data_IF_881978432387
#
_entry.id   IF_881978432387
#
_cell.length_a   1.000
_cell.length_b   1.000
_cell.length_c   1.000
_cell.angle_alpha   90.00
_cell.angle_beta   90.00
_cell.angle_gamma   90.00
#
_symmetry.space_group_name_H-M   'P 1'
#
loop_
_entity.id
_entity.type
_entity.pdbx_description
1 polymer ?
#
# COMPACT_ATOMS: atom_id res chain seq x y z
N UNK A 1 -1.81 32.46 -23.70
CA UNK A 1 -1.13 32.67 -22.94
C UNK A 1 0.44 31.38 -22.62
N UNK A 2 1.69 32.46 -22.91
CA UNK A 2 2.71 30.91 -22.43
C UNK A 2 2.80 31.15 -20.40
N UNK A 3 3.32 29.24 -20.96
CA UNK A 3 4.02 29.29 -19.15
C UNK A 3 5.10 30.26 -19.00
N UNK A 4 4.74 30.25 -17.74
CA UNK A 4 6.42 31.65 -17.37
C UNK A 4 7.52 30.29 -16.76
N UNK A 5 8.10 30.88 -17.14
CA UNK A 5 9.87 30.32 -17.23
C UNK A 5 10.67 30.34 -16.26
N UNK A 6 10.40 29.80 -14.85
CA UNK A 6 11.36 30.55 -13.68
C UNK A 6 12.01 28.97 -12.82
N UNK A 7 12.50 28.27 -13.41
CA UNK A 7 13.31 26.73 -12.87
C UNK A 7 14.54 26.48 -13.80
N UNK A 8 15.23 27.90 -13.87
CA UNK A 8 16.52 27.49 -14.76
C UNK A 8 17.72 28.30 -13.78
N UNK A 9 18.18 27.58 -12.46
CA UNK A 9 19.68 27.80 -12.00
C UNK A 9 20.15 27.61 -10.41
N UNK A 10 20.38 26.10 -10.55
CA UNK A 10 20.87 25.88 -9.50
C UNK A 10 22.07 24.44 -10.18
N UNK A 11 23.28 25.40 -10.55
CA UNK A 11 24.48 24.46 -10.34
C UNK A 11 24.52 23.29 -10.79
N UNK A 12 25.25 22.98 -11.75
CA UNK A 12 26.20 21.87 -12.60
C UNK A 12 27.54 21.98 -11.52
N UNK A 13 27.52 20.86 -10.86
CA UNK A 13 28.82 20.38 -10.13
C UNK A 13 28.83 19.23 -9.37
N UNK A 14 28.43 18.03 -9.04
CA UNK A 14 29.66 17.31 -9.94
C UNK A 14 29.68 15.89 -10.68
N UNK A 15 29.73 15.84 -11.41
CA UNK A 15 29.15 14.71 -11.84
C UNK A 15 30.97 13.43 -12.00
N UNK A 16 30.57 12.58 -10.83
CA UNK A 16 31.78 11.80 -10.54
C UNK A 16 31.17 10.71 -11.42
N UNK A 17 32.09 10.76 -12.49
CA UNK A 17 32.04 9.07 -13.69
C UNK A 17 32.51 8.14 -12.30
N UNK A 18 31.28 7.22 -12.36
CA UNK A 18 32.38 5.88 -12.33
C UNK A 18 31.02 5.02 -13.25
N UNK A 19 31.46 4.28 -14.22
CA UNK A 19 30.62 3.65 -15.06
C UNK A 19 31.37 2.96 -14.64
N UNK A 20 31.45 1.84 -13.65
CA UNK A 20 32.35 0.93 -13.76
C UNK A 20 30.50 -0.62 -12.89
N UNK A 21 30.33 -1.19 -14.55
CA UNK A 21 29.56 -2.27 -14.83
C UNK A 21 29.35 -2.83 -13.53
N UNK A 22 28.20 -3.27 -12.98
CA UNK A 22 29.08 -3.93 -11.49
C UNK A 22 28.64 -5.90 -11.90
N UNK A 23 29.45 -6.51 -11.24
CA UNK A 23 30.02 -7.71 -11.71
C UNK A 23 28.36 -8.41 -11.21
N UNK A 24 28.33 -9.44 -11.84
CA UNK A 24 26.95 -10.40 -11.01
C UNK A 24 27.12 -10.99 -9.97
N UNK A 25 28.71 -11.25 -9.47
CA UNK A 25 28.56 -11.39 -8.06
C UNK A 25 28.21 -10.28 -6.80
N UNK A 26 28.26 -9.40 -7.59
CA UNK A 26 27.52 -8.03 -6.97
C UNK A 26 26.32 -7.91 -6.60
N UNK A 27 25.77 -8.18 -8.09
CA UNK A 27 24.32 -7.94 -7.73
C UNK A 27 23.90 -8.90 -7.03
N UNK A 28 24.43 -10.51 -7.35
CA UNK A 28 23.61 -11.29 -6.37
C UNK A 28 23.67 -11.07 -4.77
N UNK A 29 25.07 -10.04 -4.33
CA UNK A 29 24.96 -9.56 -2.69
C UNK A 29 24.11 -9.08 -2.75
N UNK A 30 23.78 -8.01 -3.33
CA UNK A 30 22.71 -6.98 -3.25
C UNK A 30 21.46 -7.80 -2.83
N UNK A 31 21.12 -8.62 -3.55
CA UNK A 31 19.69 -9.72 -4.24
C UNK A 31 19.32 -10.47 -2.22
N UNK A 32 20.63 -10.99 -2.29
CA UNK A 32 20.63 -11.98 -0.91
C UNK A 32 20.50 -11.22 0.17
N UNK A 33 21.08 -9.70 0.21
CA UNK A 33 20.83 -8.77 1.26
C UNK A 33 19.56 -8.47 1.19
N UNK A 34 18.97 -7.88 0.40
CA UNK A 34 17.84 -7.51 0.47
C UNK A 34 16.55 -8.43 0.33
N UNK A 35 16.70 -10.28 0.01
CA UNK A 35 15.62 -11.22 0.24
C UNK A 35 16.04 -11.43 2.16
N UNK A 36 17.26 -11.39 2.78
CA UNK A 36 17.43 -11.52 3.86
C UNK A 36 17.28 -10.58 4.77
N UNK A 37 16.80 -9.50 4.75
CA UNK A 37 15.99 -8.26 5.12
C UNK A 37 14.66 -8.61 5.24
N UNK A 38 14.09 -8.55 3.58
CA UNK A 38 12.35 -8.67 3.61
C UNK A 38 12.21 -10.37 4.22
N UNK A 39 13.01 -11.07 4.97
CA UNK A 39 12.39 -12.34 5.52
C UNK A 39 12.25 -11.33 6.91
N UNK A 40 12.83 -10.59 7.66
CA UNK A 40 12.30 -10.07 9.12
C UNK A 40 10.85 -9.10 9.48
N UNK A 41 10.40 -8.79 7.95
CA UNK A 41 9.20 -7.84 7.82
C UNK A 41 8.23 -9.08 7.12
N UNK A 42 8.93 -9.87 6.37
CA UNK A 42 7.72 -10.94 5.62
C UNK A 42 6.58 -11.59 6.70
N UNK A 43 5.01 -11.80 6.40
CA UNK A 43 4.62 -12.69 7.18
C UNK A 43 4.66 -13.63 6.68
N UNK A 44 4.61 -15.19 7.50
CA UNK A 44 4.76 -16.44 6.93
C UNK A 44 3.71 -17.18 7.35
N UNK A 45 3.21 -18.15 6.52
CA UNK A 45 2.27 -19.28 6.71
C UNK A 45 3.10 -20.63 7.03
N UNK A 46 2.45 -21.61 7.67
CA UNK A 46 2.24 -23.14 7.26
C UNK A 46 2.53 -22.94 5.66
N UNK A 47 3.25 -24.36 5.47
CA UNK A 47 3.09 -24.62 3.68
C UNK A 47 1.78 -26.10 4.40
N UNK A 48 1.19 -25.69 2.96
CA UNK A 48 1.43 -25.30 1.27
C UNK A 48 0.89 -24.01 1.42
N UNK A 49 0.46 -23.17 2.25
CA UNK A 49 -0.24 -22.33 2.05
C UNK A 49 0.63 -20.75 1.67
N UNK A 50 1.78 -21.21 2.04
CA UNK A 50 2.61 -20.02 1.94
C UNK A 50 3.86 -20.50 0.68
N UNK A 51 3.66 -19.65 -0.32
CA UNK A 51 4.33 -19.90 -1.66
C UNK A 51 5.10 -19.20 -2.23
N UNK A 52 5.50 -18.26 -0.95
CA UNK A 52 7.10 -17.18 -1.27
C UNK A 52 7.82 -17.98 -1.81
N UNK A 53 8.56 -18.91 -1.59
CA UNK A 53 9.40 -19.70 -1.86
C UNK A 53 9.29 -20.58 -3.38
N UNK A 54 8.21 -21.10 -3.82
CA UNK A 54 7.62 -21.58 -5.17
C UNK A 54 7.38 -20.41 -6.19
N UNK A 55 7.13 -19.35 -5.46
CA UNK A 55 6.14 -18.70 -6.49
C UNK A 55 6.92 -16.60 -6.27
N UNK A 56 6.54 -16.50 -5.45
CA UNK A 56 6.90 -15.08 -4.58
C UNK A 56 8.58 -14.45 -4.76
N UNK A 57 9.18 -15.37 -4.42
CA UNK A 57 10.36 -15.13 -4.36
C UNK A 57 11.09 -14.53 -5.73
N UNK A 58 10.66 -16.19 -6.95
CA UNK A 58 11.41 -15.29 -8.14
C UNK A 58 10.65 -14.14 -8.78
N UNK A 59 9.51 -14.09 -8.80
CA UNK A 59 8.60 -12.24 -8.80
C UNK A 59 9.86 -11.45 -8.32
N UNK A 60 9.81 -11.43 -7.23
CA UNK A 60 10.31 -10.81 -6.60
C UNK A 60 11.82 -10.07 -6.68
N UNK A 61 12.67 -11.26 -7.53
CA UNK A 61 14.29 -11.01 -7.65
C UNK A 61 14.28 -10.51 -9.19
N UNK A 62 12.73 -10.52 -9.80
CA UNK A 62 12.80 -10.20 -11.40
C UNK A 62 12.39 -8.50 -11.04
N UNK A 63 11.95 -8.25 -10.24
CA UNK A 63 11.67 -7.03 -10.12
C UNK A 63 12.61 -6.18 -8.85
N UNK A 64 13.50 -6.88 -8.32
CA UNK A 64 14.53 -6.12 -7.40
C UNK A 64 15.64 -5.97 -8.06
N UNK A 65 16.31 -6.83 -9.28
CA UNK A 65 16.95 -7.15 -10.37
C UNK A 65 17.19 -6.42 -10.95
N UNK A 66 15.89 -6.01 -11.71
CA UNK A 66 15.82 -5.05 -12.49
C UNK A 66 15.73 -3.21 -12.08
N UNK A 67 15.94 -3.25 -10.59
CA UNK A 67 16.20 -1.72 -10.48
C UNK A 67 17.93 -1.86 -9.75
N UNK A 68 18.55 -2.99 -9.42
CA UNK A 68 20.08 -3.04 -9.31
C UNK A 68 20.75 -3.41 -10.81
N UNK A 69 19.96 -3.67 -12.00
CA UNK A 69 20.79 -3.57 -13.31
C UNK A 69 20.77 -1.77 -13.43
N UNK A 70 19.32 -0.98 -13.74
CA UNK A 70 19.59 0.53 -13.84
C UNK A 70 20.19 0.62 -12.79
N UNK A 71 21.01 0.45 -11.66
CA UNK A 71 21.08 1.31 -10.27
C UNK A 71 20.14 2.41 -10.26
N UNK A 72 19.02 2.19 -9.89
CA UNK A 72 17.80 2.59 -9.76
C UNK A 72 17.32 2.53 -8.14
N UNK A 73 16.89 3.13 -7.34
CA UNK A 73 16.56 3.45 -5.72
C UNK A 73 15.29 2.12 -5.82
N UNK A 74 15.59 1.27 -5.23
CA UNK A 74 14.40 0.18 -5.40
C UNK A 74 13.09 0.37 -5.13
N UNK A 75 12.32 0.63 -5.23
CA UNK A 75 10.64 1.26 -5.23
C UNK A 75 9.98 0.32 -4.85
N UNK A 76 9.56 0.29 -3.30
CA UNK A 76 8.19 -0.78 -2.61
C UNK A 76 7.30 0.34 -2.95
N UNK A 77 5.93 -0.15 -3.00
CA UNK A 77 4.83 0.26 -2.92
C UNK A 77 3.90 -0.27 -2.11
N UNK A 78 3.27 0.52 -0.76
CA UNK A 78 2.62 0.08 0.12
C UNK A 78 1.19 0.43 0.35
N UNK A 79 -0.17 0.10 -0.27
CA UNK A 79 -1.60 0.44 -0.13
C UNK A 79 -1.52 0.10 1.14
N UNK A 80 -2.02 1.40 2.37
CA UNK A 80 -2.07 1.02 3.53
C UNK A 80 -2.22 2.60 4.03
N UNK A 81 -2.09 3.05 5.61
CA UNK A 81 -2.58 3.79 6.33
C UNK A 81 -3.79 4.73 5.97
N UNK A 82 -4.52 3.93 5.78
CA UNK A 82 -6.12 4.98 5.51
C UNK A 82 -6.46 6.12 6.25
N UNK A 83 -6.79 5.39 7.57
CA UNK A 83 -6.95 6.38 8.84
C UNK A 83 -7.33 5.16 9.82
N UNK A 84 -7.30 5.80 10.89
CA UNK A 84 -7.74 5.23 12.55
C UNK A 84 -9.24 4.65 12.16
N UNK A 85 -9.57 3.39 12.71
CA UNK A 85 -10.94 3.00 13.01
C UNK A 85 -11.72 3.93 13.46
N UNK A 86 -13.19 3.82 12.77
CA UNK A 86 -13.89 4.77 13.67
C UNK A 86 -15.03 4.71 14.74
N UNK A 87 -14.70 2.85 15.43
CA UNK A 87 -14.67 2.29 16.67
C UNK A 87 -13.61 2.87 17.17
N UNK A 88 -13.86 3.81 18.34
CA UNK A 88 -13.21 4.39 19.52
C UNK A 88 -12.89 3.98 20.75
N UNK A 89 -13.89 3.02 21.21
CA UNK A 89 -14.62 2.64 22.58
C UNK A 89 -13.72 1.67 22.72
N UNK A 90 -13.58 0.66 21.64
CA UNK A 90 -12.58 -0.64 22.27
C UNK A 90 -11.40 -1.21 21.31
N UNK A 91 -11.63 -0.55 20.16
CA UNK A 91 -10.16 -0.89 18.56
C UNK A 91 -9.34 0.47 18.64
N UNK A 92 -9.91 1.46 18.69
CA UNK A 92 -8.67 2.51 19.03
C UNK A 92 -8.47 3.69 19.92
N UNK A 93 -7.47 4.41 20.07
CA UNK A 93 -7.51 5.47 21.23
C UNK A 93 -8.19 6.59 20.74
N UNK A 94 -8.07 6.56 19.84
CA UNK A 94 -8.60 8.23 18.65
C UNK A 94 -8.42 8.29 17.24
N UNK A 95 -8.74 9.24 16.82
CA UNK A 95 -8.67 9.36 15.03
C UNK A 95 -7.05 9.62 14.68
N UNK A 96 -6.34 10.16 14.98
CA UNK A 96 -4.85 10.31 14.95
C UNK A 96 -4.07 9.08 14.73
N UNK A 97 -2.63 9.38 14.13
CA UNK A 97 -2.00 8.52 14.52
C UNK A 97 -1.20 8.22 15.81
N UNK A 98 -0.92 6.71 16.54
CA UNK A 98 -0.45 6.95 17.87
C UNK A 98 0.67 6.06 17.52
N UNK A 99 1.22 5.34 18.56
CA UNK A 99 2.36 4.82 18.66
C UNK A 99 2.54 3.54 18.14
N UNK A 100 1.28 3.29 17.62
CA UNK A 100 0.99 2.25 16.76
C UNK A 100 1.90 2.55 15.01
N UNK A 101 1.40 3.41 14.62
CA UNK A 101 2.07 4.23 13.61
C UNK A 101 2.74 4.85 13.58
N UNK A 102 3.90 4.92 14.59
CA UNK A 102 5.03 5.99 14.79
C UNK A 102 5.98 4.34 14.82
N UNK A 103 5.58 3.37 14.85
CA UNK A 103 6.51 2.01 15.68
C UNK A 103 5.91 1.61 13.68
N UNK A 104 5.38 1.43 13.41
CA UNK A 104 5.36 0.95 12.04
C UNK A 104 6.36 1.43 10.86
N UNK A 105 6.00 3.20 11.38
CA UNK A 105 7.26 4.09 10.38
C UNK A 105 8.57 3.76 10.77
N UNK A 106 9.04 3.33 11.81
CA UNK A 106 10.14 2.98 12.06
C UNK A 106 10.41 1.94 11.83
N UNK A 107 9.88 0.92 11.76
CA UNK A 107 10.15 -0.22 10.89
C UNK A 107 10.34 -0.80 9.62
N UNK A 108 9.62 0.21 9.01
CA UNK A 108 9.25 0.56 7.37
C UNK A 108 11.23 1.40 6.78
N UNK A 109 11.38 2.60 7.64
CA UNK A 109 12.56 2.95 7.32
C UNK A 109 13.84 2.23 8.11
N UNK A 110 13.85 1.77 9.08
CA UNK A 110 15.16 0.48 9.33
C UNK A 110 14.93 -0.66 8.18
N UNK A 111 14.01 -0.55 7.71
CA UNK A 111 14.20 -1.89 6.70
C UNK A 111 14.54 -0.98 4.93
N UNK A 112 14.17 0.12 4.47
CA UNK A 112 15.03 1.12 3.85
C UNK A 112 16.43 1.20 4.18
N UNK A 113 16.55 1.39 5.17
CA UNK A 113 18.03 1.80 5.61
C UNK A 113 19.20 0.50 5.52
N UNK A 114 18.79 -0.43 6.13
CA UNK A 114 19.46 -1.78 5.99
C UNK A 114 19.80 -2.16 4.31
N UNK A 115 18.45 -2.00 3.84
CA UNK A 115 19.06 -2.46 2.05
C UNK A 115 19.98 -1.67 1.70
N UNK A 116 20.53 -0.01 2.32
CA UNK A 116 20.89 0.92 1.39
C UNK A 116 21.98 0.39 1.69
N UNK A 117 22.36 -0.28 3.20
CA UNK A 117 24.02 -0.06 3.73
C UNK A 117 24.52 -1.20 2.72
N UNK A 118 24.17 -1.93 1.81
CA UNK A 118 25.06 -2.66 0.42
C UNK A 118 24.12 -2.17 -0.29
N UNK A 119 23.18 -1.59 -0.98
CA UNK A 119 22.86 -1.06 -2.37
C UNK A 119 22.85 0.18 -2.40
N UNK A 120 23.82 1.18 -2.42
CA UNK A 120 23.96 2.48 -2.55
C UNK A 120 23.03 3.40 -3.41
N UNK A 121 22.44 2.77 -4.01
CA UNK A 121 21.34 3.76 -4.43
C UNK A 121 19.96 3.82 -3.72
N UNK A 122 19.89 3.25 -2.65
CA UNK A 122 19.03 2.91 -1.78
C UNK A 122 17.74 1.81 -1.75
N UNK A 123 16.50 2.23 -1.07
CA UNK A 123 15.24 2.06 -1.33
C UNK A 123 14.47 2.65 -0.69
N UNK A 124 12.81 2.92 -1.27
CA UNK A 124 12.15 3.95 -1.05
C UNK A 124 11.04 3.03 -0.98
N UNK A 125 10.44 3.42 0.41
CA UNK A 125 8.77 3.29 0.42
C UNK A 125 7.84 4.36 0.43
N UNK A 126 7.07 3.79 -0.81
CA UNK A 126 5.88 4.66 -0.99
C UNK A 126 4.57 3.93 0.01
N UNK A 127 4.03 4.77 0.52
CA UNK A 127 2.71 4.94 1.29
C UNK A 127 1.97 5.12 0.48
N UNK A 128 0.93 4.04 0.07
CA UNK A 128 -0.05 4.68 -1.33
C UNK A 128 -1.37 4.70 -0.39
N UNK A 129 -1.62 5.54 0.13
CA UNK A 129 -3.16 5.76 1.02
C UNK A 129 -4.35 5.14 0.37
N UNK A 130 -5.16 4.57 1.07
CA UNK A 130 -6.27 3.68 0.27
C UNK A 130 -6.89 4.68 1.38
N UNK A 131 -7.09 5.42 1.74
CA UNK A 131 -7.69 6.17 2.72
C UNK A 131 -8.96 7.09 1.93
N UNK A 132 -8.64 8.01 0.58
CA UNK A 132 -10.01 8.13 -0.02
C UNK A 132 -10.69 6.78 -0.95
N UNK A 133 -10.33 5.89 -0.87
CA UNK A 133 -10.60 4.45 -1.51
C UNK A 133 -11.96 4.00 -0.39
N UNK A 134 -11.89 4.31 0.85
CA UNK A 134 -12.61 3.46 1.62
C UNK A 134 -13.57 4.60 2.91
N UNK A 135 -13.05 6.12 3.10
CA UNK A 135 -13.58 6.83 3.94
C UNK A 135 -14.74 6.86 3.94
N UNK A 136 -15.54 7.06 2.94
CA UNK A 136 -17.60 7.26 3.14
C UNK A 136 -17.89 5.30 3.28
N UNK A 137 -17.80 4.41 3.13
CA UNK A 137 -17.70 3.19 3.26
C UNK A 137 -17.52 3.02 4.68
N UNK A 138 -16.18 3.75 5.39
CA UNK A 138 -16.18 3.06 6.44
C UNK A 138 -16.77 4.82 7.69
N UNK A 139 -17.85 5.66 6.76
CA UNK A 139 -18.27 6.76 7.78
C UNK A 139 -17.25 7.87 8.42
N UNK A 140 -15.42 7.44 8.01
CA UNK A 140 -14.90 8.13 8.10
C UNK A 140 -14.60 9.88 7.28
N UNK A 141 -14.41 10.95 7.91
CA UNK A 141 -14.79 12.50 7.07
C UNK A 141 -13.26 12.97 6.67
N UNK A 142 -13.52 13.45 5.63
CA UNK A 142 -12.23 14.06 4.76
C UNK A 142 -10.95 14.22 5.81
N UNK A 143 -11.99 15.24 6.80
CA UNK A 143 -11.13 15.81 7.67
C UNK A 143 -10.54 15.21 8.03
N UNK A 144 -11.12 14.03 9.23
CA UNK A 144 -10.16 13.33 9.77
C UNK A 144 -9.32 12.35 9.29
N UNK A 145 -9.48 12.12 7.96
CA UNK A 145 -8.72 11.67 6.81
C UNK A 145 -7.23 12.00 6.85
N UNK A 146 -7.58 13.74 6.16
CA UNK A 146 -6.56 13.98 6.27
C UNK A 146 -5.67 15.10 7.14
N UNK A 147 -6.31 14.92 8.42
CA UNK A 147 -5.75 15.48 9.80
C UNK A 147 -4.47 13.56 10.48
N UNK A 148 -5.38 12.59 10.17
CA UNK A 148 -4.70 11.65 10.01
C UNK A 148 -3.63 11.48 9.32
N UNK A 149 -3.23 11.74 8.11
CA UNK A 149 -2.43 11.69 6.98
C UNK A 149 -1.64 12.86 7.27
N UNK A 150 -1.40 13.91 7.52
CA UNK A 150 -1.03 14.83 7.81
C UNK A 150 -0.12 14.69 9.57
N UNK A 151 -0.85 14.20 10.69
CA UNK A 151 0.21 13.89 11.20
C UNK A 151 0.69 12.44 11.34
N UNK A 152 0.54 11.38 9.96
CA UNK A 152 0.92 10.69 10.09
C UNK A 152 2.97 10.86 9.30
N UNK A 153 2.76 12.00 8.44
CA UNK A 153 3.61 12.76 7.67
C UNK A 153 4.56 13.52 8.65
N UNK A 154 4.00 13.95 9.96
CA UNK A 154 4.85 14.76 10.53
C UNK A 154 6.14 13.96 11.46
N UNK A 155 4.92 12.73 11.51
CA UNK A 155 5.74 11.96 12.58
C UNK A 155 7.01 11.50 11.86
N UNK A 156 6.78 10.93 10.10
CA UNK A 156 8.16 10.37 9.90
C UNK A 156 8.83 12.05 9.35
N UNK A 157 8.66 13.20 9.16
CA UNK A 157 9.39 14.28 9.30
C UNK A 157 10.34 14.44 10.24
N UNK A 158 10.13 14.48 11.91
CA UNK A 158 10.53 14.85 12.59
C UNK A 158 10.88 14.03 13.56
N UNK A 159 10.69 12.54 12.72
CA UNK A 159 11.90 11.39 13.43
C UNK A 159 13.10 11.27 12.01
N UNK A 160 12.95 12.24 11.49
CA UNK A 160 14.38 12.64 10.21
C UNK A 160 13.73 10.98 9.34
N UNK A 161 13.27 10.44 9.38
CA UNK A 161 13.14 9.40 7.85
C UNK A 161 13.03 9.64 6.56
N UNK A 162 14.04 8.93 5.46
CA UNK A 162 14.69 10.03 4.40
C UNK A 162 14.18 8.77 3.55
N UNK A 163 13.37 7.73 3.81
CA UNK A 163 13.33 6.63 3.09
C UNK A 163 11.54 6.24 2.05
N UNK A 164 10.95 7.05 3.23
CA UNK A 164 9.11 6.95 3.02
C UNK A 164 8.67 8.29 2.32
N UNK A 165 8.09 7.90 1.38
CA UNK A 165 7.40 8.58 0.70
C UNK A 165 5.74 8.36 1.33
N UNK A 166 4.53 9.46 0.68
CA UNK A 166 3.72 9.71 0.75
C UNK A 166 2.90 10.00 -0.36
N UNK A 167 1.99 8.88 -0.61
CA UNK A 167 0.62 9.32 -2.05
C UNK A 167 -0.67 9.05 -1.53
N UNK A 168 -0.57 9.12 -2.82
CA UNK A 168 -2.49 9.14 -2.95
C UNK A 168 -3.40 8.87 -4.30
N UNK A 169 -4.26 8.40 -4.47
CA UNK A 169 -4.48 7.97 -5.73
C UNK A 169 -5.77 9.72 -5.81
N UNK A 170 -5.83 10.54 -5.36
CA UNK A 170 -5.77 12.09 -5.72
C UNK A 170 -5.09 12.29 -6.96
N UNK A 171 -3.87 12.10 -6.97
CA UNK A 171 -2.99 12.26 -7.56
C UNK A 171 -3.00 12.10 -8.92
N UNK A 172 -3.95 10.82 -9.80
CA UNK A 172 -3.82 9.98 -10.46
C UNK A 172 -5.55 9.83 -11.27
N UNK A 173 -6.07 10.79 -10.27
CA UNK A 173 -7.81 10.66 -10.92
C UNK A 173 -7.74 12.60 -11.51
N UNK A 174 -8.69 12.87 -12.11
CA UNK A 174 -9.14 13.99 -12.70
C UNK A 174 -10.04 14.62 -12.23
N UNK A 175 -11.04 14.09 -11.42
CA UNK A 175 -12.19 14.40 -10.49
C UNK A 175 -11.43 14.05 -8.76
N UNK A 176 -10.93 14.73 -8.37
CA UNK A 176 -10.24 15.08 -7.02
C UNK A 176 -11.20 14.82 -6.22
N UNK A 177 -12.63 15.66 -6.38
CA UNK A 177 -13.55 15.89 -5.25
C UNK A 177 -14.26 14.06 -4.69
N UNK A 178 -14.46 13.21 -6.06
CA UNK A 178 -14.98 12.00 -5.87
C UNK A 178 -14.59 10.86 -7.24
N UNK A 179 -13.39 10.39 -6.62
CA UNK A 179 -12.67 10.00 -7.39
C UNK A 179 -12.95 8.60 -7.83
N UNK A 180 -13.55 7.79 -7.29
CA UNK A 180 -14.12 6.44 -7.42
C UNK A 180 -14.77 6.02 -8.56
N UNK A 181 -15.94 6.41 -9.21
CA UNK A 181 -16.27 6.22 -10.14
C UNK A 181 -15.41 6.76 -11.50
N UNK A 182 -14.30 7.56 -11.71
CA UNK A 182 -13.04 7.67 -12.58
C UNK A 182 -12.55 6.45 -12.68
N UNK A 183 -11.63 5.71 -11.36
CA UNK A 183 -11.28 4.93 -10.85
C UNK A 183 -12.00 3.36 -11.55
N UNK A 184 -13.12 3.36 -11.47
CA UNK A 184 -14.11 1.81 -11.39
C UNK A 184 -14.35 2.18 -13.10
N UNK A 185 -14.70 3.20 -13.56
CA UNK A 185 -14.84 3.22 -15.59
C UNK A 185 -13.35 2.90 -16.08
N UNK A 186 -11.87 3.73 -15.38
CA UNK A 186 -11.02 3.29 -16.13
C UNK A 186 -10.17 2.11 -15.91
N UNK A 187 -10.87 0.90 -15.13
CA UNK A 187 -10.43 -0.39 -15.01
C UNK A 187 -11.58 -1.04 -15.34
N UNK A 188 -12.55 -0.90 -16.01
CA UNK A 188 -13.65 -1.86 -16.10
C UNK A 188 -14.44 -2.80 -15.28
N UNK A 189 -14.60 -2.16 -14.20
CA UNK A 189 -15.02 -2.60 -12.75
C UNK A 189 -16.59 -2.28 -12.36
N UNK A 190 -17.52 -1.35 -13.61
CA UNK A 190 -18.62 -1.20 -13.36
C UNK A 190 -19.70 -2.42 -13.71
N UNK A 191 -19.37 -3.26 -14.55
CA UNK A 191 -20.48 -4.38 -14.38
C UNK A 191 -19.35 -5.44 -13.94
N UNK A 192 -18.91 -5.41 -12.93
CA UNK A 192 -18.24 -6.50 -13.00
C UNK A 192 -19.27 -7.29 -11.30
N UNK A 193 -19.80 -8.61 -11.41
CA UNK A 193 -20.44 -8.77 -10.54
C UNK A 193 -20.01 -9.96 -9.55
N UNK A 194 -19.32 -9.20 -8.70
CA UNK A 194 -18.91 -9.82 -7.29
C UNK A 194 -20.15 -11.06 -6.69
N UNK A 195 -20.86 -10.86 -6.92
CA UNK A 195 -22.02 -12.19 -6.61
C UNK A 195 -21.42 -13.72 -7.19
N UNK A 196 -21.48 -13.09 -8.51
CA UNK A 196 -20.92 -14.67 -8.87
C UNK A 196 -19.51 -14.69 -8.48
N UNK A 197 -18.50 -13.85 -9.03
CA UNK A 197 -17.20 -13.95 -8.19
C UNK A 197 -17.27 -14.87 -7.10
N UNK A 198 -17.85 -14.02 -5.65
CA UNK A 198 -17.62 -14.54 -4.35
C UNK A 198 -18.40 -16.23 -4.42
N UNK A 199 -19.03 -16.45 -4.94
CA UNK A 199 -20.12 -18.26 -5.23
C UNK A 199 -18.87 -18.97 -5.69
N UNK A 200 -17.74 -18.61 -7.02
CA UNK A 200 -16.92 -19.49 -7.60
C UNK A 200 -15.63 -19.44 -7.16
N UNK A 201 -15.23 -18.33 -6.79
CA UNK A 201 -13.88 -18.19 -6.47
C UNK A 201 -13.41 -17.92 -5.15
N UNK A 202 -12.67 -19.33 -4.18
CA UNK A 202 -12.73 -19.18 -3.21
C UNK A 202 -11.80 -17.79 -2.73
N UNK A 203 -10.57 -17.49 -2.85
CA UNK A 203 -10.05 -16.66 -2.64
C UNK A 203 -11.08 -15.62 -3.00
N UNK A 204 -11.31 -15.07 -3.29
CA UNK A 204 -12.73 -13.48 -3.67
C UNK A 204 -13.27 -13.85 -2.64
N UNK A 205 -14.19 -15.10 -2.01
CA UNK A 205 -14.95 -15.09 -1.19
C UNK A 205 -13.96 -15.03 0.39
N UNK A 206 -12.93 -15.74 0.53
CA UNK A 206 -12.17 -14.85 1.46
C UNK A 206 -11.97 -13.43 2.02
N UNK A 207 -11.81 -12.58 0.83
CA UNK A 207 -11.29 -11.34 0.67
C UNK A 207 -12.93 -10.66 1.29
N UNK A 208 -14.32 -11.04 0.81
CA UNK A 208 -15.60 -10.62 1.43
C UNK A 208 -16.11 -11.47 2.72
N UNK A 209 -15.23 -12.26 3.03
CA UNK A 209 -15.76 -12.76 4.39
C UNK A 209 -14.82 -11.91 5.74
N UNK A 210 -13.46 -11.82 5.09
CA UNK A 210 -12.59 -10.76 6.09
C UNK A 210 -12.95 -9.40 6.22
N UNK A 211 -13.70 -8.61 4.72
CA UNK A 211 -14.28 -7.38 4.90
C UNK A 211 -15.20 -7.17 5.88
N UNK A 212 -16.48 -8.26 5.67
CA UNK A 212 -17.39 -8.39 6.57
C UNK A 212 -17.37 -8.52 8.11
N UNK A 213 -16.23 -9.35 8.04
CA UNK A 213 -15.85 -9.40 9.97
C UNK A 213 -15.32 -8.21 10.34
N UNK A 214 -14.52 -7.39 9.37
CA UNK A 214 -13.95 -5.97 9.75
C UNK A 214 -15.10 -4.96 9.85
N UNK A 215 -16.15 -5.02 9.02
CA UNK A 215 -16.70 -3.87 8.73
C UNK A 215 -18.28 -4.20 10.12
N UNK A 216 -17.97 -5.53 10.87
CA UNK A 216 -19.35 -5.66 12.02
C UNK A 216 -18.52 -5.01 13.26
N UNK A 217 -16.82 -5.00 13.27
CA UNK A 217 -16.33 -4.61 14.46
C UNK A 217 -15.85 -3.07 14.56
N UNK A 218 -15.82 -2.26 13.40
CA UNK A 218 -14.92 -0.86 13.00
C UNK A 218 -16.31 -0.48 13.19
N UNK A 219 -17.45 -1.11 12.35
CA UNK A 219 -18.84 0.32 12.22
C UNK A 219 -19.76 -0.15 13.76
N UNK A 220 -19.12 -0.53 14.78
CA UNK A 220 -20.04 -1.37 15.85
C UNK A 220 -21.15 -0.32 16.42
N UNK A 221 -20.64 0.60 16.25
CA UNK A 221 -21.26 1.61 16.76
C UNK A 221 -22.33 2.31 15.91
N UNK A 222 -22.68 2.20 14.71
CA UNK A 222 -23.66 2.09 13.48
C UNK A 222 -24.69 1.00 13.77
N UNK A 223 -24.19 -0.20 14.24
CA UNK A 223 -25.14 -1.31 14.18
C UNK A 223 -25.55 -1.28 15.96
N UNK A 224 -25.74 -0.24 16.35
CA UNK A 224 -26.39 -0.06 17.72
C UNK A 224 -28.01 -0.10 17.50
N UNK A 225 -29.24 -1.30 18.29
CA UNK A 225 -29.86 -0.98 18.02
C UNK A 225 -30.43 -2.13 16.87
N UNK A 226 -29.72 -2.82 16.03
CA UNK A 226 -29.76 -3.26 14.85
C UNK A 226 -29.93 -5.11 15.03
N UNK A 227 -30.67 -5.97 14.29
CA UNK A 227 -30.91 -7.45 14.62
C UNK A 227 -29.18 -7.83 13.98
N UNK A 228 -28.80 -8.76 14.75
CA UNK A 228 -27.85 -9.65 14.25
C UNK A 228 -28.14 -9.98 12.27
N UNK A 229 -28.83 -10.02 11.87
CA UNK A 229 -29.14 -10.51 10.45
C UNK A 229 -29.32 -9.01 9.51
N UNK A 230 -29.60 -7.83 9.89
CA UNK A 230 -29.56 -6.58 9.59
C UNK A 230 -27.98 -6.14 9.20
N UNK A 231 -27.16 -6.19 10.25
CA UNK A 231 -26.03 -6.33 10.69
C UNK A 231 -25.60 -6.73 9.28
N UNK A 232 -25.35 -8.03 9.65
CA UNK A 232 -24.28 -8.89 8.47
C UNK A 232 -24.94 -8.54 6.91
N UNK A 233 -26.68 -8.80 6.89
CA UNK A 233 -27.06 -8.02 5.37
C UNK A 233 -26.37 -6.28 4.83
N UNK A 234 -26.33 -5.48 5.87
CA UNK A 234 -25.54 -4.27 6.01
C UNK A 234 -23.93 -4.37 5.45
N UNK A 235 -23.54 -4.82 6.76
CA UNK A 235 -21.91 -5.52 5.84
C UNK A 235 -21.26 -5.74 4.74
N UNK A 236 -22.26 -7.02 4.67
CA UNK A 236 -22.42 -7.66 3.11
C UNK A 236 -22.51 -6.64 2.16
N UNK A 237 -23.07 -5.48 1.75
CA UNK A 237 -23.30 -4.13 1.16
C UNK A 237 -21.92 -3.88 0.87
N UNK A 238 -21.61 -3.21 2.51
CA UNK A 238 -20.66 -2.25 2.28
C UNK A 238 -19.07 -2.82 1.95
N UNK A 239 -19.13 -4.41 1.85
CA UNK A 239 -18.29 -5.71 1.77
C UNK A 239 -17.75 -5.67 0.64
N UNK A 240 -19.45 -5.41 -0.39
CA UNK A 240 -18.85 -5.56 -2.16
C UNK A 240 -18.58 -4.18 -2.70
N UNK A 241 -18.62 -3.18 -2.19
CA UNK A 241 -18.61 -1.98 -2.59
C UNK A 241 -16.89 -1.52 -2.31
N UNK A 242 -16.48 -2.28 -0.98
CA UNK A 242 -15.09 -2.05 -0.80
C UNK A 242 -13.96 -3.28 -2.02
N UNK A 243 -14.77 -4.51 -2.05
CA UNK A 243 -14.43 -5.03 -3.18
C UNK A 243 -14.18 -4.48 -4.36
N UNK A 244 -15.43 -3.85 -4.95
CA UNK A 244 -14.49 -2.94 -6.73
C UNK A 244 -14.04 -2.41 -6.04
N UNK A 245 -14.12 -1.29 -5.50
CA UNK A 245 -12.79 -0.23 -5.00
C UNK A 245 -11.31 -0.62 -4.82
N UNK A 246 -11.17 -1.96 -4.00
CA UNK A 246 -10.20 -2.87 -4.03
C UNK A 246 -9.69 -3.00 -5.25
N UNK A 247 -10.47 -3.49 -6.08
CA UNK A 247 -9.74 -3.93 -7.22
C UNK A 247 -9.40 -2.91 -8.23
N UNK A 248 -9.97 -1.90 -8.10
CA UNK A 248 -10.18 -0.49 -9.00
C UNK A 248 -8.83 0.38 -8.42
N UNK A 249 -8.23 0.36 -7.11
CA UNK A 249 -7.23 0.99 -6.67
C UNK A 249 -5.92 -0.04 -6.86
N UNK A 250 -6.06 -0.97 -6.83
CA UNK A 250 -5.06 -2.04 -6.94
C UNK A 250 -4.61 -2.12 -8.42
N UNK A 251 -5.67 -1.99 -9.52
CA UNK A 251 -5.23 -2.27 -10.98
C UNK A 251 -4.45 -0.57 -11.06
N UNK A 252 -4.87 0.72 -10.06
CA UNK A 252 -4.65 2.15 -10.22
C UNK A 252 -3.20 1.93 -9.75
N UNK A 253 -2.60 1.00 -8.78
CA UNK A 253 -1.10 0.92 -8.22
C UNK A 253 -0.32 0.37 -9.23
N UNK A 254 -1.05 -1.23 -9.63
CA UNK A 254 -0.03 -1.45 -10.97
C UNK A 254 -0.19 -1.00 -11.59
N UNK A 255 -0.58 -0.44 -12.11
CA UNK A 255 -0.54 1.50 -13.53
C UNK A 255 0.56 2.49 -13.20
N UNK A 256 0.08 2.70 -11.91
CA UNK A 256 1.23 3.95 -11.54
C UNK A 256 2.32 3.50 -11.19
N UNK A 257 2.88 2.42 -10.75
CA UNK A 257 3.64 1.88 -10.13
C UNK A 257 4.51 0.40 -10.62
N UNK A 258 4.10 0.42 -12.19
CA UNK A 258 4.37 -0.63 -13.06
C UNK A 258 5.76 -1.22 -12.89
N UNK A 259 6.51 -0.76 -12.25
CA UNK A 259 7.74 -1.21 -11.84
C UNK A 259 8.32 -1.89 -10.42
N UNK A 260 7.52 -1.26 -9.58
CA UNK A 260 8.01 -1.11 -8.13
C UNK A 260 7.35 -2.80 -7.75
N UNK A 261 8.13 -2.84 -6.66
CA UNK A 261 7.67 -4.18 -5.69
C UNK A 261 6.87 -3.90 -5.23
N UNK A 262 5.81 -4.09 -5.16
CA UNK A 262 4.37 -4.01 -4.57
C UNK A 262 4.43 -4.48 -3.51
N UNK A 263 4.16 -4.59 -2.07
CA UNK A 263 3.66 -5.45 -0.69
C UNK A 263 2.51 -4.41 -0.28
N UNK A 264 1.81 -5.74 0.77
CA UNK A 264 0.71 -5.84 1.19
C UNK A 264 0.84 -5.79 2.74
N UNK A 265 0.00 -5.17 3.44
CA UNK A 265 -0.28 -5.58 5.03
C UNK A 265 -1.80 -6.70 5.13
N UNK A 266 -2.24 -7.02 4.08
CA UNK A 266 -3.20 -8.21 3.60
C UNK A 266 -2.52 -9.45 3.80
N UNK A 267 -3.24 -10.53 4.74
CA UNK A 267 -2.94 -12.10 4.25
C UNK A 267 -2.87 -12.73 3.04
N UNK A 268 -1.91 -12.79 2.33
CA UNK A 268 -1.91 -13.43 0.86
C UNK A 268 -1.60 -15.29 1.24
N UNK A 269 -1.13 -15.98 -0.23
CA UNK A 269 -0.41 -16.96 -0.22
C UNK A 269 1.13 -16.41 -0.54
N UNK A 270 1.69 -15.40 -0.16
CA UNK A 270 2.93 -14.55 -0.43
C UNK A 270 3.29 -15.06 -2.41
N UNK A 271 2.38 -15.72 -3.14
CA UNK A 271 2.98 -16.29 -4.15
C UNK A 271 2.93 -14.50 -4.93
N UNK A 272 2.43 -13.63 -5.02
CA UNK A 272 2.37 -12.10 -5.02
C UNK A 272 1.16 -12.05 -5.98
N UNK A 273 0.70 -10.28 -6.31
CA UNK A 273 -0.37 -10.05 -7.15
C UNK A 273 0.01 -10.88 -8.45
#
# INVERSE_FOLDING_TARGET
MAPNPDYQSIQAHEIHSTSAVWSEAHKTKMWEHFVQKFATVQSRFPAPLDRFGAEGKDKMEQVVMGFIDRRAPITLVLPSFPFKSPNTIDKVLGKLPDRAEELAMERLENFCAQVEEVYSPGCKMVIFSDGRVFNDLLGVDLCDLYAFEDELKAMVKDAGYTHINFDSLDNYVKNVADPIPEILERFDLMHMDFNVRIKTEPAIRNTYCSFCKFLERDLALQWAGMSRSAVKRNCGKIAKQMMHRNVGFSALADDSYADALRISIHQYNNAGP
#
